data_IF_489609598581
#
_entry.id   IF_489609598581
#
_cell.length_a   1.000
_cell.length_b   1.000
_cell.length_c   1.000
_cell.angle_alpha   90.00
_cell.angle_beta   90.00
_cell.angle_gamma   90.00
#
_symmetry.space_group_name_H-M   'P 1'
#
loop_
_entity.id
_entity.type
_entity.pdbx_description
1 polymer ?
#
# COMPACT_ATOMS: atom_id res chain seq x y z
N UNK A 1 0.26 12.85 10.41
CA UNK A 1 -0.66 12.35 10.98
C UNK A 1 -1.24 11.43 9.62
N UNK A 2 -1.22 11.97 8.07
CA UNK A 2 -1.96 10.93 7.54
C UNK A 2 -0.66 9.76 7.26
N UNK A 3 -0.10 9.38 7.33
CA UNK A 3 1.13 8.42 7.23
C UNK A 3 0.45 7.29 8.10
N UNK A 4 0.70 7.94 9.44
CA UNK A 4 -0.05 7.46 10.76
C UNK A 4 -1.08 6.36 10.39
N UNK A 5 -2.20 7.46 10.06
CA UNK A 5 -3.47 6.87 9.47
C UNK A 5 -3.26 5.65 8.44
N UNK A 6 -3.09 5.89 7.80
CA UNK A 6 -3.23 5.08 6.50
C UNK A 6 -2.32 3.43 6.97
N UNK A 7 -1.14 3.77 7.62
CA UNK A 7 -1.31 2.14 8.95
C UNK A 7 -1.98 1.78 9.93
N UNK A 8 -2.45 2.70 10.29
CA UNK A 8 -3.59 2.56 11.26
C UNK A 8 -4.78 1.84 10.54
N UNK A 9 -5.42 2.39 9.90
CA UNK A 9 -5.96 1.88 8.81
C UNK A 9 -5.80 0.57 8.13
N UNK A 10 -5.04 0.25 8.07
CA UNK A 10 -4.28 -1.29 7.27
C UNK A 10 -4.48 -1.28 5.90
N UNK A 11 -4.14 0.08 5.08
CA UNK A 11 -4.74 0.13 3.89
C UNK A 11 -3.22 0.03 3.24
N UNK A 12 -1.75 -0.23 3.58
CA UNK A 12 -1.02 -0.70 2.48
C UNK A 12 -1.17 -2.49 2.69
N UNK A 13 -1.64 -3.18 3.94
CA UNK A 13 -1.95 -4.43 3.31
C UNK A 13 -3.05 -4.91 2.97
N UNK A 14 -4.33 -3.96 2.76
CA UNK A 14 -4.97 -3.73 1.81
C UNK A 14 -4.64 -4.44 0.49
N UNK A 15 -3.70 -3.22 0.40
CA UNK A 15 -3.56 -3.12 -1.38
C UNK A 15 -2.20 -4.19 -1.02
N UNK A 16 -1.64 -4.74 -0.75
CA UNK A 16 -0.87 -5.73 -0.85
C UNK A 16 -1.44 -7.21 -0.99
N UNK A 17 -2.33 -7.39 -0.20
CA UNK A 17 -3.60 -8.75 -0.41
C UNK A 17 -4.34 -8.45 -1.26
N UNK A 18 -4.56 -7.44 -1.81
CA UNK A 18 -5.62 -7.33 -3.00
C UNK A 18 -5.35 -8.40 -4.41
N UNK A 19 -6.30 -9.55 -4.81
CA UNK A 19 -5.67 -9.96 -6.05
C UNK A 19 -6.35 -9.28 -7.14
N UNK A 20 -6.13 -8.18 -7.44
CA UNK A 20 -6.27 -6.99 -8.14
C UNK A 20 -5.02 -5.35 -7.89
N UNK A 21 -4.33 -5.50 -9.04
CA UNK A 21 -3.27 -4.90 -8.65
C UNK A 21 -3.49 -4.02 -10.13
N UNK A 22 -3.21 -2.84 -10.40
CA UNK A 22 -3.38 -1.90 -9.42
C UNK A 22 -4.79 -1.69 -8.31
N UNK A 23 -5.46 -1.42 -7.47
CA UNK A 23 -6.51 -1.77 -6.72
C UNK A 23 -7.22 -0.26 -6.82
N UNK A 24 -8.43 -0.83 -7.47
CA UNK A 24 -8.89 0.48 -7.43
C UNK A 24 -9.38 0.97 -5.94
N UNK A 25 -9.97 2.16 -6.33
CA UNK A 25 -10.15 3.21 -5.15
C UNK A 25 -11.72 2.67 -4.03
N UNK A 26 -13.00 1.90 -4.91
CA UNK A 26 -14.24 1.74 -4.62
C UNK A 26 -13.33 0.16 -3.74
N UNK A 27 -12.93 -0.59 -3.95
CA UNK A 27 -12.37 -2.00 -4.04
C UNK A 27 -11.37 -1.85 -2.45
N UNK A 28 -10.34 -0.71 -2.87
CA UNK A 28 -9.74 -0.42 -1.49
C UNK A 28 -11.02 0.18 -0.68
N UNK A 29 -11.80 1.23 -0.93
CA UNK A 29 -12.55 1.51 0.61
C UNK A 29 -13.15 0.18 0.93
N UNK A 30 -14.05 -1.01 0.36
CA UNK A 30 -14.37 -1.83 0.94
C UNK A 30 -13.42 -2.94 1.35
N UNK A 31 -12.46 -3.06 1.36
CA UNK A 31 -11.26 -3.80 2.00
C UNK A 31 -10.96 -3.59 3.53
N UNK A 32 -11.37 -2.12 4.01
CA UNK A 32 -10.70 -1.36 5.15
C UNK A 32 -11.88 -0.73 5.89
N UNK A 33 -11.89 -0.51 7.11
CA UNK A 33 -12.98 -0.09 8.34
C UNK A 33 -13.45 0.89 8.21
N UNK A 34 -13.89 1.57 6.92
CA UNK A 34 -14.36 2.74 6.58
C UNK A 34 -16.00 2.77 6.07
N UNK A 35 -16.46 3.94 6.69
CA UNK A 35 -17.83 4.12 6.60
C UNK A 35 -18.07 4.96 4.86
N UNK A 36 -18.73 4.23 4.48
CA UNK A 36 -19.02 4.67 2.68
C UNK A 36 -19.08 6.54 2.40
N UNK A 37 -19.34 6.95 3.59
CA UNK A 37 -19.59 8.46 3.25
C UNK A 37 -17.79 9.51 3.61
N UNK A 38 -16.64 8.34 3.73
CA UNK A 38 -15.44 8.75 3.77
C UNK A 38 -14.79 8.53 2.78
N UNK A 39 -15.23 7.61 1.67
CA UNK A 39 -14.53 7.20 0.57
C UNK A 39 -13.81 8.72 -0.60
N UNK A 40 -14.28 9.01 0.00
CA UNK A 40 -14.03 10.88 -0.55
C UNK A 40 -12.97 11.25 0.34
N UNK A 41 -12.72 10.97 1.38
CA UNK A 41 -11.61 11.42 2.29
C UNK A 41 -10.79 10.25 2.41
N UNK A 42 -10.32 9.34 1.83
CA UNK A 42 -9.76 8.40 1.42
C UNK A 42 -8.52 8.58 0.34
N UNK A 43 -9.60 9.23 -0.92
CA UNK A 43 -9.00 9.72 -2.03
C UNK A 43 -8.21 10.97 -1.56
N UNK A 44 -8.05 12.06 -0.71
CA UNK A 44 -7.50 12.88 -0.44
C UNK A 44 -6.67 12.79 0.37
N UNK A 45 -6.54 11.94 1.17
CA UNK A 45 -5.31 11.18 1.90
C UNK A 45 -4.45 10.24 1.41
N UNK A 46 -5.00 9.95 0.53
CA UNK A 46 -3.67 9.08 -0.87
C UNK A 46 -2.99 10.01 -1.43
N UNK A 47 -3.74 11.36 -1.64
CA UNK A 47 -3.05 12.30 -2.91
C UNK A 47 -1.31 12.57 -2.08
N UNK A 48 -1.30 13.09 -0.73
CA UNK A 48 0.07 13.44 -0.72
C UNK A 48 1.02 12.51 -0.58
N UNK A 49 0.40 10.73 -0.23
CA UNK A 49 1.15 9.71 -0.17
C UNK A 49 2.38 9.14 -0.96
N UNK A 50 0.90 9.90 -2.33
CA UNK A 50 1.27 8.91 -3.44
C UNK A 50 2.13 10.11 -4.15
N UNK A 51 2.21 11.32 -3.98
CA UNK A 51 3.20 12.33 -4.12
C UNK A 51 4.79 12.45 -2.98
N UNK A 52 4.52 11.51 -2.09
CA UNK A 52 5.42 11.75 -0.95
C UNK A 52 6.13 10.43 -1.55
N UNK A 53 5.98 9.58 -2.47
CA UNK A 53 6.45 8.53 -2.93
C UNK A 53 5.82 6.70 -2.65
N UNK A 54 5.15 6.66 -2.09
CA UNK A 54 4.32 5.42 -1.16
C UNK A 54 3.74 5.11 -1.74
N UNK A 55 2.67 5.31 -2.84
CA UNK A 55 2.19 4.66 -3.51
C UNK A 55 1.76 5.10 -4.70
N UNK A 56 1.50 4.20 -5.69
CA UNK A 56 1.74 4.77 -7.14
C UNK A 56 0.16 5.20 -7.71
N UNK A 57 -0.44 5.96 -8.60
CA UNK A 57 -2.43 6.23 -8.48
C UNK A 57 -2.27 6.06 -10.29
N UNK A 58 -3.21 5.57 -10.91
CA UNK A 58 -3.30 5.40 -12.10
C UNK A 58 -5.22 5.93 -12.55
N UNK A 59 -5.69 6.41 -13.32
CA UNK A 59 -6.59 6.87 -13.39
C UNK A 59 -7.22 6.04 -14.36
N UNK A 60 -7.94 5.39 -14.28
CA UNK A 60 -8.91 4.53 -15.48
C UNK A 60 -10.36 4.83 -15.60
N UNK A 61 -9.90 4.84 -16.95
CA UNK A 61 -11.50 5.52 -17.70
C UNK A 61 -12.20 3.91 -18.12
N UNK A 62 -13.32 4.27 -17.42
CA UNK A 62 -14.07 2.72 -17.26
C UNK A 62 -15.44 3.37 -18.48
N UNK A 63 -15.14 2.97 -19.83
CA UNK A 63 -15.97 3.02 -20.59
C UNK A 63 -17.54 3.79 -20.75
N UNK A 64 -17.06 5.35 -20.50
CA UNK A 64 -17.82 6.44 -20.36
C UNK A 64 -18.36 6.89 -19.16
N UNK A 65 -17.74 6.40 -18.12
CA UNK A 65 -17.79 6.72 -16.77
C UNK A 65 -16.38 7.50 -15.89
N UNK A 66 -16.93 8.31 -15.14
CA UNK A 66 -15.73 9.05 -13.93
C UNK A 66 -14.68 8.45 -14.05
N UNK A 67 -13.34 9.02 -14.12
CA UNK A 67 -11.87 8.01 -14.24
C UNK A 67 -11.74 7.98 -12.34
N UNK A 68 -12.00 5.95 -12.31
CA UNK A 68 -11.26 6.11 -11.14
C UNK A 68 -9.70 5.66 -10.50
N UNK A 69 -9.46 6.11 -10.08
CA UNK A 69 -8.27 6.21 -9.51
C UNK A 69 -7.79 4.44 -8.52
N UNK A 70 -6.66 4.10 -9.21
CA UNK A 70 -6.32 2.96 -8.64
C UNK A 70 -4.96 2.86 -8.35
N UNK A 71 -4.91 2.01 -7.36
CA UNK A 71 -3.25 2.27 -6.02
C UNK A 71 -2.26 1.37 -6.01
N UNK A 72 -1.28 1.42 -6.24
CA UNK A 72 -0.51 0.56 -6.10
C UNK A 72 0.55 0.51 -4.94
N UNK A 73 1.19 -0.34 -4.30
CA UNK A 73 2.57 0.70 -3.10
C UNK A 73 4.23 0.47 -4.21
N UNK A 74 4.52 1.72 -4.10
CA UNK A 74 6.31 1.79 -4.38
C UNK A 74 6.70 0.62 -3.39
N UNK A 75 8.25 0.54 -3.52
CA UNK A 75 9.23 0.36 -2.92
C UNK A 75 8.99 0.29 -1.36
N UNK A 76 9.07 1.63 -1.54
CA UNK A 76 9.00 2.71 -0.14
C UNK A 76 7.49 2.25 0.67
N UNK A 77 6.98 2.61 -0.19
CA UNK A 77 4.93 2.05 0.45
C UNK A 77 5.40 0.88 1.36
N UNK A 78 5.79 -0.80 0.29
CA UNK A 78 6.35 -1.69 1.05
C UNK A 78 6.80 -1.69 2.56
N UNK A 79 7.81 -0.84 2.74
CA UNK A 79 7.94 -0.63 4.42
C UNK A 79 6.62 -0.58 5.63
N UNK A 80 5.81 -0.10 4.71
CA UNK A 80 4.63 0.31 5.51
C UNK A 80 3.62 -0.76 5.66
N UNK A 81 4.23 -2.29 5.49
CA UNK A 81 2.93 -3.36 5.37
C UNK A 81 4.02 -3.56 7.25
N UNK A 82 2.26 -4.72 7.57
CA UNK A 82 2.52 -4.47 9.19
C UNK A 82 3.42 -6.25 9.30
N UNK A 83 4.77 -6.28 10.07
CA UNK A 83 5.52 -7.51 10.22
C UNK A 83 6.34 -7.99 8.57
N UNK A 84 6.30 -6.77 7.68
CA UNK A 84 7.57 -7.00 7.02
C UNK A 84 9.15 -6.48 7.60
N UNK A 85 10.54 -6.97 6.86
CA UNK A 85 11.70 -6.12 7.85
C UNK A 85 11.27 -5.03 7.46
N UNK A 86 10.79 -4.05 8.83
CA UNK A 86 10.69 -2.87 9.00
C UNK A 86 12.03 -2.08 8.74
N UNK A 87 12.86 -2.31 8.07
CA UNK A 87 14.28 -1.85 7.52
C UNK A 87 14.71 -2.25 6.96
N UNK A 88 15.46 -1.81 5.06
CA UNK A 88 16.32 -2.25 4.73
C UNK A 88 17.81 -2.34 5.03
N UNK A 89 18.03 -2.25 6.22
CA UNK A 89 19.32 -1.68 7.08
C UNK A 89 19.54 -2.60 7.85
N UNK A 90 19.04 -3.58 8.68
CA UNK A 90 18.88 -4.40 9.69
C UNK A 90 18.32 -5.37 9.62
N UNK A 91 18.84 -6.99 8.96
CA UNK A 91 19.15 -7.87 9.21
C UNK A 91 21.11 -8.35 8.93
N UNK A 92 21.99 -7.75 9.23
CA UNK A 92 23.04 -8.68 9.76
C UNK A 92 23.09 -9.63 10.79
N UNK A 93 22.50 -10.67 10.44
CA UNK A 93 22.74 -11.96 11.03
C UNK A 93 24.11 -12.41 11.40
N UNK A 94 24.70 -11.99 12.65
CA UNK A 94 26.37 -12.48 12.99
C UNK A 94 26.34 -13.91 12.78
N UNK A 95 25.48 -15.05 12.53
CA UNK A 95 25.52 -16.21 12.69
C UNK A 95 25.34 -17.30 11.68
N UNK A 96 24.75 -17.06 10.40
CA UNK A 96 24.63 -17.81 9.15
C UNK A 96 25.40 -17.55 8.27
N UNK A 97 26.59 -17.16 8.36
CA UNK A 97 27.36 -17.12 6.97
C UNK A 97 27.75 -18.89 6.69
N UNK A 98 27.64 -19.42 7.64
CA UNK A 98 27.81 -20.79 7.45
C UNK A 98 26.86 -22.01 7.19
N UNK A 99 26.42 -22.50 6.08
CA UNK A 99 25.56 -23.57 5.13
C UNK A 99 24.69 -23.57 4.24
N UNK A 100 25.02 -22.87 3.23
CA UNK A 100 24.24 -23.14 2.06
C UNK A 100 24.51 -22.76 0.88
N UNK A 101 26.22 -23.34 0.66
CA UNK A 101 26.46 -23.11 -1.01
C UNK A 101 27.47 -24.88 -0.36
N UNK A 102 26.76 -25.72 0.14
CA UNK A 102 27.12 -27.08 -0.61
C UNK A 102 25.66 -27.62 -0.04
N UNK A 103 25.07 -28.22 -1.04
CA UNK A 103 24.38 -29.16 -1.31
C UNK A 103 23.18 -28.92 -2.32
#
# INVERSE_FOLDING_TARGET
>A
MALKCIVDLGVPDAISKSPEQPVSLSNLAAAIPLHPSKNDALRRLMRPLTHAGFFTTTAVLAGGEEAEDHYSLTTAGKLLLRGGPQSPFIEYNDELLTVKIAL
#
